data_IF_785209806521
#
_entry.id   IF_785209806521
#
_cell.length_a   1.000
_cell.length_b   1.000
_cell.length_c   1.000
_cell.angle_alpha   90.00
_cell.angle_beta   90.00
_cell.angle_gamma   90.00
#
_symmetry.space_group_name_H-M   'P 1'
#
loop_
_entity.id
_entity.type
_entity.pdbx_description
1 polymer ?
#
# COMPACT_ATOMS: atom_id res chain seq x y z
N UNK A 1 22.54 -2.77 11.41
CA UNK A 1 20.70 -2.81 10.53
C UNK A 1 21.42 -3.79 9.48
N UNK A 2 20.19 -4.92 9.84
CA UNK A 2 20.12 -5.58 8.66
C UNK A 2 19.88 -5.35 7.28
N UNK A 3 20.50 -4.92 6.56
CA UNK A 3 20.38 -4.53 5.40
C UNK A 3 19.54 -5.59 4.21
N UNK A 4 18.65 -5.36 3.41
CA UNK A 4 18.01 -6.47 2.63
C UNK A 4 18.33 -5.66 1.29
N UNK A 5 19.04 -6.47 0.51
CA UNK A 5 19.50 -5.78 -0.86
C UNK A 5 18.15 -5.27 -1.54
N UNK A 6 17.86 -3.68 -2.07
CA UNK A 6 17.28 -3.58 -2.86
C UNK A 6 16.32 -2.64 -1.83
N UNK A 7 16.24 -2.82 -0.63
CA UNK A 7 15.18 -1.93 0.17
C UNK A 7 15.78 -0.38 0.58
N UNK A 8 15.25 0.30 0.47
CA UNK A 8 15.41 2.13 0.68
C UNK A 8 14.61 2.81 1.88
N UNK A 9 14.95 3.13 2.93
CA UNK A 9 13.58 4.15 3.43
C UNK A 9 12.43 4.68 3.00
N UNK A 10 11.34 4.73 3.52
CA UNK A 10 9.90 4.76 2.99
C UNK A 10 9.65 4.47 1.97
N UNK A 11 10.13 3.18 1.28
CA UNK A 11 9.77 2.34 -0.02
C UNK A 11 8.52 1.94 0.27
N UNK A 12 8.01 1.27 1.37
CA UNK A 12 6.39 0.88 1.52
C UNK A 12 5.57 2.33 1.32
N UNK A 13 5.66 3.25 1.82
CA UNK A 13 4.94 3.95 1.84
C UNK A 13 4.59 4.80 0.42
N UNK A 14 5.73 4.86 -0.31
CA UNK A 14 6.24 5.65 -1.28
C UNK A 14 4.93 5.61 -2.48
N UNK A 15 4.22 4.58 -2.80
CA UNK A 15 3.10 4.16 -3.43
C UNK A 15 1.39 5.51 -3.20
N UNK A 16 1.68 5.52 -1.61
CA UNK A 16 0.90 6.53 -1.50
C UNK A 16 1.30 8.16 -0.97
N UNK A 17 2.37 8.18 -1.02
CA UNK A 17 3.20 9.29 -0.57
C UNK A 17 3.29 10.49 -1.45
N UNK A 18 3.79 9.25 -2.98
CA UNK A 18 4.16 10.07 -4.51
C UNK A 18 3.41 9.45 -5.39
N UNK A 19 2.59 8.05 -5.32
CA UNK A 19 1.80 8.06 -6.69
C UNK A 19 3.11 7.69 -7.45
N UNK A 20 2.29 7.57 -8.71
CA UNK A 20 3.04 7.86 -10.42
C UNK A 20 3.54 9.51 -10.42
N UNK A 21 3.76 10.53 -9.51
CA UNK A 21 3.79 11.53 -9.17
C UNK A 21 5.22 12.23 -8.82
N UNK A 22 6.10 12.08 -9.69
CA UNK A 22 7.71 11.98 -9.46
C UNK A 22 7.98 13.37 -9.04
N UNK A 23 9.09 13.24 -8.56
CA UNK A 23 9.91 14.93 -8.41
C UNK A 23 9.44 15.79 -9.03
N UNK A 24 9.27 16.17 -10.33
CA UNK A 24 8.64 17.03 -10.70
C UNK A 24 7.23 17.12 -10.79
N UNK A 25 6.62 16.80 -9.95
CA UNK A 25 5.21 17.14 -9.57
C UNK A 25 4.23 18.50 -8.93
N UNK A 26 3.64 19.06 -9.98
CA UNK A 26 2.84 20.27 -9.63
C UNK A 26 1.61 19.98 -9.30
N UNK A 27 0.45 20.15 -8.20
CA UNK A 27 -0.74 20.15 -8.28
C UNK A 27 -1.05 21.21 -8.84
N UNK A 28 -2.07 22.02 -9.81
CA UNK A 28 -2.61 22.82 -9.88
C UNK A 28 -3.91 23.20 -9.40
N UNK A 29 -3.63 24.39 -8.19
CA UNK A 29 -4.82 24.26 -7.84
C UNK A 29 -5.93 25.03 -8.47
N UNK A 30 -6.62 24.59 -9.70
CA UNK A 30 -7.83 25.15 -10.04
C UNK A 30 -9.02 25.03 -9.73
N UNK A 31 -9.56 25.95 -8.81
CA UNK A 31 -10.50 26.48 -8.59
C UNK A 31 -11.16 26.63 -6.90
N UNK A 32 -9.98 26.49 -6.35
CA UNK A 32 -9.95 26.49 -4.63
C UNK A 32 -8.89 27.53 -4.29
N UNK A 33 -9.25 27.75 -3.03
CA UNK A 33 -8.28 28.71 -2.20
C UNK A 33 -6.66 28.53 -1.56
N UNK A 34 -6.55 27.05 -2.02
CA UNK A 34 -6.07 25.26 -1.70
C UNK A 34 -4.61 25.87 -1.63
N UNK A 35 -3.55 26.78 -2.47
CA UNK A 35 -2.65 26.59 -2.89
C UNK A 35 -2.12 25.64 -3.86
N UNK A 36 -0.49 25.73 -3.94
CA UNK A 36 -0.20 24.60 -5.16
C UNK A 36 0.83 23.70 -4.16
N UNK A 37 1.08 22.69 -4.42
CA UNK A 37 1.67 21.23 -3.72
C UNK A 37 2.84 21.06 -4.83
N UNK A 38 4.08 20.69 -4.51
CA UNK A 38 5.48 20.20 -4.91
C UNK A 38 5.81 18.96 -4.63
N UNK A 39 6.51 18.08 -5.96
CA UNK A 39 7.18 16.81 -5.18
C UNK A 39 6.87 16.17 -5.18
N UNK A 40 7.66 15.16 -5.01
CA UNK A 40 6.72 13.45 -4.55
C UNK A 40 6.70 13.47 -2.99
N UNK A 41 6.53 14.59 -2.23
CA UNK A 41 5.78 14.44 -1.21
C UNK A 41 4.66 15.86 -1.18
N UNK A 42 4.07 16.39 -2.12
CA UNK A 42 3.56 17.45 -2.43
C UNK A 42 3.51 18.46 -1.51
N UNK A 43 4.51 18.90 -0.94
CA UNK A 43 4.90 20.00 -0.02
C UNK A 43 4.26 21.25 -0.76
N UNK A 44 3.39 22.26 0.12
CA UNK A 44 2.30 22.77 -0.07
C UNK A 44 2.94 24.17 0.47
N UNK A 45 2.72 24.85 -0.72
CA UNK A 45 2.58 26.51 -0.61
C UNK A 45 1.84 27.13 0.22
N UNK A 46 1.24 26.49 0.79
CA UNK A 46 -0.41 26.90 1.83
C UNK A 46 0.04 26.76 2.70
N UNK A 47 0.60 25.70 3.37
CA UNK A 47 0.66 24.80 4.74
C UNK A 47 1.82 25.48 5.25
N UNK A 48 3.02 25.91 4.88
CA UNK A 48 4.47 26.31 4.77
C UNK A 48 5.68 25.57 4.23
N UNK A 49 4.86 24.09 4.36
CA UNK A 49 6.20 23.07 4.33
C UNK A 49 6.74 22.92 2.90
N UNK A 50 6.48 23.99 1.75
CA UNK A 50 7.48 23.91 0.77
C UNK A 50 8.44 25.05 0.99
N UNK A 51 7.87 25.85 2.35
CA UNK A 51 9.11 27.27 2.44
C UNK A 51 10.13 26.22 3.58
N UNK A 52 9.60 25.54 4.63
CA UNK A 52 10.30 25.07 5.11
C UNK A 52 11.52 23.77 4.54
N UNK A 53 10.78 23.33 3.34
CA UNK A 53 12.05 22.61 2.42
C UNK A 53 12.85 23.52 2.09
N UNK A 54 12.47 24.48 1.44
CA UNK A 54 13.29 25.43 0.31
C UNK A 54 14.44 26.02 1.85
N UNK A 55 13.99 26.40 2.47
CA UNK A 55 14.68 27.12 3.73
C UNK A 55 16.09 26.00 4.34
N UNK A 56 15.69 24.65 4.27
CA UNK A 56 16.56 23.38 4.35
C UNK A 56 17.36 22.64 3.27
N UNK A 57 16.71 22.99 2.05
CA UNK A 57 17.48 22.80 0.63
C UNK A 57 18.21 23.03 0.57
N UNK A 58 19.47 22.46 -0.28
CA UNK A 58 20.39 22.52 -0.81
C UNK A 58 19.93 23.74 -2.18
N UNK A 59 18.95 23.82 -3.00
CA UNK A 59 18.19 24.75 -4.02
C UNK A 59 17.68 25.98 -3.29
N UNK A 60 17.79 26.24 -1.97
CA UNK A 60 17.09 27.45 -1.85
C UNK A 60 17.31 28.73 -2.59
N UNK A 61 18.35 28.52 -2.99
CA UNK A 61 19.49 29.54 -4.34
C UNK A 61 18.77 29.93 -4.99
N UNK A 62 18.21 28.44 -5.77
CA UNK A 62 17.46 28.96 -7.25
C UNK A 62 16.32 28.69 -7.33
N UNK A 63 15.39 29.25 -6.07
CA UNK A 63 14.67 29.95 -6.13
C UNK A 63 14.48 31.10 -5.26
N UNK A 64 15.73 32.18 -5.29
CA UNK A 64 15.56 32.90 -4.63
C UNK A 64 15.12 34.47 -5.67
N UNK A 65 14.01 34.81 -5.26
CA UNK A 65 13.24 35.83 -6.06
C UNK A 65 12.08 35.24 -7.17
N UNK A 66 11.61 33.97 -6.86
CA UNK A 66 10.51 33.26 -7.38
C UNK A 66 9.52 32.78 -6.13
N UNK A 67 8.48 33.56 -6.80
CA UNK A 67 7.11 33.33 -6.11
C UNK A 67 6.29 31.62 -6.23
N UNK A 68 6.51 30.86 -5.39
CA UNK A 68 5.69 29.51 -5.53
C UNK A 68 3.95 29.79 -6.63
N UNK A 69 3.44 29.22 -6.73
CA UNK A 69 2.41 29.03 -7.58
C UNK A 69 2.32 29.88 -8.93
N UNK A 70 3.80 30.33 -8.97
CA UNK A 70 4.05 31.18 -10.76
C UNK A 70 4.40 30.28 -11.59
N UNK A 71 4.22 30.43 -12.93
CA UNK A 71 4.80 29.86 -13.96
C UNK A 71 6.46 29.47 -13.92
N UNK A 72 7.65 30.88 -13.53
CA UNK A 72 9.06 31.07 -13.56
C UNK A 72 9.27 29.65 -12.27
N UNK A 73 8.48 29.82 -11.14
CA UNK A 73 8.77 28.72 -9.91
C UNK A 73 8.52 27.02 -10.77
N UNK A 74 7.33 27.26 -11.38
CA UNK A 74 6.52 25.86 -11.34
C UNK A 74 8.05 25.43 -12.73
N UNK A 75 8.22 26.04 -13.81
CA UNK A 75 9.56 26.66 -14.39
C UNK A 75 10.52 25.71 -14.16
N UNK A 76 11.19 25.71 -13.15
CA UNK A 76 12.38 26.16 -12.22
C UNK A 76 12.41 24.78 -11.26
N UNK A 77 10.88 24.19 -11.01
CA UNK A 77 11.22 23.41 -10.34
C UNK A 77 11.09 21.74 -11.32
N UNK A 78 10.36 22.24 -12.03
CA UNK A 78 10.50 20.77 -13.42
C UNK A 78 12.23 21.38 -14.11
N UNK A 79 12.48 21.94 -14.45
CA UNK A 79 13.87 21.69 -14.80
C UNK A 79 14.77 21.21 -13.47
N UNK A 80 14.76 21.54 -12.48
CA UNK A 80 15.47 21.20 -11.48
C UNK A 80 15.19 19.10 -11.03
N UNK A 81 14.10 18.97 -11.41
CA UNK A 81 13.87 17.65 -11.01
C UNK A 81 13.69 16.70 -12.51
N UNK A 82 14.00 17.47 -13.54
CA UNK A 82 14.85 16.35 -14.67
C UNK A 82 16.39 16.68 -15.10
N UNK A 83 17.13 17.65 -14.29
CA UNK A 83 18.35 18.26 -14.87
C UNK A 83 19.19 17.47 -13.84
N UNK A 84 18.49 17.84 -12.61
CA UNK A 84 19.60 17.09 -11.10
C UNK A 84 18.92 16.19 -10.63
N UNK A 85 19.39 14.89 -11.13
CA UNK A 85 18.80 13.26 -10.19
C UNK A 85 19.01 13.49 -8.74
N UNK A 86 19.87 14.93 -7.65
CA UNK A 86 19.88 14.67 -6.75
C UNK A 86 18.87 15.61 -6.31
N UNK A 87 18.37 16.18 -6.85
CA UNK A 87 16.87 17.09 -6.49
C UNK A 87 16.00 16.32 -5.76
N UNK A 88 15.52 14.90 -6.58
CA UNK A 88 14.55 14.00 -5.86
C UNK A 88 14.95 13.31 -4.58
N UNK A 89 16.13 13.16 -4.07
CA UNK A 89 17.48 12.39 -2.82
C UNK A 89 16.90 13.84 -1.82
N UNK A 90 17.34 15.10 -2.30
CA UNK A 90 16.87 16.42 -1.11
C UNK A 90 15.46 16.51 -1.00
N UNK A 91 14.55 15.78 -1.70
CA UNK A 91 12.99 16.17 -1.12
C UNK A 91 13.17 14.72 0.04
N UNK A 92 13.45 13.46 -0.31
CA UNK A 92 13.24 12.34 0.13
C UNK A 92 14.26 12.75 1.83
N UNK A 93 15.41 13.29 2.08
CA UNK A 93 16.50 13.15 3.22
C UNK A 93 15.25 14.74 3.74
N UNK A 94 15.04 15.64 3.16
CA UNK A 94 13.98 16.80 4.04
C UNK A 94 12.84 16.07 4.70
N UNK A 95 12.51 15.15 4.21
CA UNK A 95 11.03 14.58 5.29
C UNK A 95 11.45 13.00 6.19
N UNK A 96 12.98 12.87 6.06
CA UNK A 96 13.65 12.22 6.79
C UNK A 96 14.30 13.02 7.61
N UNK A 97 14.65 14.16 7.44
CA UNK A 97 15.26 14.53 8.81
C UNK A 97 13.83 15.29 9.75
N UNK A 98 12.81 16.04 9.04
CA UNK A 98 11.50 16.24 9.96
C UNK A 98 10.93 15.66 9.73
N UNK A 99 10.45 14.49 9.91
CA UNK A 99 9.00 13.41 10.04
C UNK A 99 10.16 12.49 10.99
N UNK A 100 10.79 11.25 9.75
CA UNK A 100 11.51 10.11 10.51
C UNK A 100 12.17 9.64 11.77
N UNK A 101 13.01 10.97 11.68
CA UNK A 101 14.10 10.71 12.60
C UNK A 101 13.67 12.17 14.11
N UNK A 102 12.92 13.06 13.62
CA UNK A 102 12.23 13.17 15.00
C UNK A 102 11.52 12.15 15.47
N UNK A 103 10.28 11.41 14.69
CA UNK A 103 9.52 10.35 15.48
C UNK A 103 10.44 9.10 15.83
N UNK A 104 11.80 8.71 15.54
CA UNK A 104 12.33 7.75 16.08
C UNK A 104 13.15 8.31 17.41
N UNK A 105 12.72 10.02 17.12
CA UNK A 105 14.00 10.00 18.83
C UNK A 105 12.57 10.35 19.40
N UNK A 106 11.41 10.94 19.55
CA UNK A 106 10.63 10.98 20.23
C UNK A 106 10.22 9.19 20.47
N UNK A 107 9.84 8.77 19.94
CA UNK A 107 9.59 7.23 20.61
C UNK A 107 10.56 6.63 21.19
N UNK A 108 11.87 6.99 21.24
CA UNK A 108 12.92 6.81 22.51
C UNK A 108 12.64 7.01 22.99
N UNK A 109 12.69 8.36 23.12
CA UNK A 109 12.36 9.28 24.90
C UNK A 109 11.22 8.67 25.43
N UNK A 110 10.14 8.53 24.65
CA UNK A 110 9.10 7.66 25.21
C UNK A 110 8.96 6.46 25.66
N UNK A 111 10.17 5.86 25.65
CA UNK A 111 10.86 4.50 26.40
C UNK A 111 10.46 3.26 25.40
N UNK A 112 9.91 3.50 24.02
CA UNK A 112 10.28 2.74 23.26
C UNK A 112 11.18 3.04 22.12
N UNK A 113 12.30 2.29 22.23
CA UNK A 113 13.44 2.16 21.55
C UNK A 113 13.21 1.44 20.23
N UNK A 114 13.12 1.46 18.69
CA UNK A 114 12.92 0.88 17.67
C UNK A 114 13.95 0.94 16.86
N UNK A 115 14.77 1.73 16.91
CA UNK A 115 16.25 2.69 16.47
C UNK A 115 17.11 1.66 15.81
N UNK A 116 17.24 0.05 16.36
CA UNK A 116 17.91 -1.36 15.88
C UNK A 116 17.16 -1.67 15.34
N UNK A 117 15.85 -1.92 14.79
CA UNK A 117 14.96 -2.88 14.07
C UNK A 117 15.30 -2.78 12.77
N UNK A 118 14.51 -3.73 12.08
CA UNK A 118 14.32 -4.37 10.43
C UNK A 118 13.68 -3.17 9.81
N UNK A 119 13.94 -3.47 8.09
CA UNK A 119 13.38 -2.21 7.12
C UNK A 119 11.48 -2.65 7.29
N UNK A 120 11.25 -3.62 7.78
CA UNK A 120 9.53 -2.98 8.27
C UNK A 120 9.06 -2.47 9.21
N UNK A 121 10.22 -2.68 10.40
CA UNK A 121 9.96 -1.71 11.48
C UNK A 121 10.08 0.09 11.21
N UNK A 122 11.38 -0.02 10.63
CA UNK A 122 11.45 1.13 9.97
C UNK A 122 10.85 2.08 8.81
N UNK A 123 10.37 0.99 7.90
CA UNK A 123 9.38 1.71 6.98
C UNK A 123 7.93 1.95 7.75
N UNK A 124 7.64 1.04 8.50
CA UNK A 124 6.48 1.94 9.23
C UNK A 124 6.52 2.64 9.94
N UNK A 125 7.50 3.32 10.57
CA UNK A 125 7.79 4.48 11.25
C UNK A 125 7.81 5.76 10.63
N UNK A 126 8.55 5.72 9.51
CA UNK A 126 8.37 6.05 8.31
C UNK A 126 6.94 6.47 7.35
N UNK A 127 6.34 5.68 7.44
CA UNK A 127 4.96 6.01 6.88
C UNK A 127 3.80 6.29 7.71
N UNK A 128 3.88 6.75 9.05
CA UNK A 128 3.45 6.67 10.09
C UNK A 128 3.51 8.04 10.03
N UNK A 129 5.04 8.54 10.51
CA UNK A 129 5.21 9.90 10.54
C UNK A 129 5.17 10.92 9.69
N UNK A 130 4.93 10.11 8.33
CA UNK A 130 4.29 11.06 7.30
C UNK A 130 3.12 11.24 7.27
N UNK A 131 2.29 10.39 7.64
CA UNK A 131 0.83 10.04 7.68
C UNK A 131 0.01 10.92 9.06
N UNK A 132 0.93 10.55 10.00
CA UNK A 132 0.28 11.03 11.59
C UNK A 132 0.98 11.89 12.23
N UNK A 133 2.33 12.08 11.86
CA UNK A 133 3.06 12.76 12.56
C UNK A 133 3.20 12.78 14.04
N UNK A 134 3.09 13.79 14.42
CA UNK A 134 3.48 13.89 16.26
C UNK A 134 2.03 12.45 17.11
N UNK A 135 1.39 12.30 16.29
CA UNK A 135 0.94 11.24 16.71
C UNK A 135 1.41 10.08 16.94
N UNK A 136 2.51 9.65 15.64
CA UNK A 136 3.42 8.57 15.67
C UNK A 136 3.77 7.74 16.77
N UNK A 137 3.96 8.33 18.32
CA UNK A 137 4.68 7.62 18.88
C UNK A 137 3.44 6.94 19.88
N UNK A 138 2.49 7.70 20.11
CA UNK A 138 1.00 7.38 20.82
C UNK A 138 0.26 5.82 19.88
N UNK A 139 0.39 6.29 18.68
CA UNK A 139 -0.32 5.12 17.75
C UNK A 139 0.63 3.91 17.56
N UNK A 140 1.91 3.75 17.52
CA UNK A 140 2.96 2.76 17.84
C UNK A 140 2.82 2.12 19.70
N UNK A 141 2.17 2.62 20.76
CA UNK A 141 2.31 2.46 21.59
C UNK A 141 0.79 1.99 21.89
N UNK A 142 0.06 2.57 21.64
CA UNK A 142 -1.26 2.50 21.59
C UNK A 142 -1.44 0.81 20.87
N UNK A 143 -1.55 0.83 19.70
CA UNK A 143 -1.22 -0.75 18.87
C UNK A 143 -0.74 -1.70 19.66
N UNK A 144 0.67 -1.55 19.70
CA UNK A 144 1.15 -2.89 21.09
C UNK A 144 0.61 -2.96 22.61
N UNK A 145 -0.05 -1.98 23.01
CA UNK A 145 -0.64 -2.30 24.35
C UNK A 145 -1.83 -2.77 24.16
N UNK A 146 -2.90 -1.92 23.40
CA UNK A 146 -3.86 -3.21 22.45
C UNK A 146 -3.60 -4.96 22.34
N UNK A 147 -2.86 -5.06 21.46
CA UNK A 147 -2.34 -6.13 20.98
C UNK A 147 -1.64 -7.39 21.91
N UNK A 148 -0.83 -6.59 22.79
CA UNK A 148 0.27 -7.23 24.07
C UNK A 148 -0.35 -7.42 25.29
N UNK A 149 -1.01 -6.06 25.74
CA UNK A 149 -1.31 -5.38 27.01
C UNK A 149 -0.36 -4.63 27.43
N UNK A 150 -0.31 -3.66 28.67
CA UNK A 150 0.14 -3.02 29.04
C UNK A 150 1.94 -2.78 29.44
N UNK A 151 2.31 -4.64 29.63
CA UNK A 151 3.34 -4.95 30.35
C UNK A 151 4.44 -5.14 29.47
N UNK A 152 4.12 -5.80 27.18
CA UNK A 152 4.70 -5.90 26.76
C UNK A 152 6.07 -5.52 27.15
N UNK A 153 7.04 -6.35 26.79
CA UNK A 153 8.27 -5.88 26.35
C UNK A 153 8.97 -6.19 24.92
N UNK A 154 9.56 -5.08 24.73
CA UNK A 154 9.58 -4.58 22.98
C UNK A 154 10.96 -5.42 22.89
N UNK A 155 11.75 -5.92 23.52
CA UNK A 155 12.75 -7.38 22.93
C UNK A 155 12.23 -8.55 22.82
N UNK A 156 11.24 -8.85 23.08
CA UNK A 156 10.37 -9.94 23.03
C UNK A 156 9.74 -10.28 21.92
N UNK A 157 9.31 -9.31 21.24
CA UNK A 157 8.44 -8.54 19.92
C UNK A 157 9.32 -9.32 18.88
N UNK A 158 9.03 -9.51 17.32
CA UNK A 158 9.54 -10.00 16.01
C UNK A 158 8.86 -8.45 15.29
N UNK A 159 9.69 -7.82 14.34
CA UNK A 159 9.70 -7.18 13.82
C UNK A 159 7.80 -7.56 13.23
N UNK A 160 7.79 -8.67 12.88
CA UNK A 160 6.48 -8.57 12.32
C UNK A 160 5.02 -8.41 13.01
N UNK A 161 5.49 -8.94 14.34
CA UNK A 161 4.38 -8.70 15.86
C UNK A 161 4.01 -6.83 15.61
N UNK A 162 5.58 -5.94 15.62
CA UNK A 162 5.31 -4.74 16.01
C UNK A 162 4.49 -4.00 14.70
N UNK A 163 5.11 -4.53 13.75
CA UNK A 163 4.34 -4.01 12.84
C UNK A 163 2.42 -4.39 12.51
N UNK A 164 2.24 -5.44 12.53
CA UNK A 164 0.70 -5.88 12.48
C UNK A 164 0.10 -5.10 13.98
N UNK A 165 0.88 -5.27 14.96
CA UNK A 165 -0.07 -4.18 15.94
C UNK A 165 -0.34 -2.89 15.37
N UNK A 166 0.63 -2.15 15.19
CA UNK A 166 0.71 -0.86 14.53
C UNK A 166 -0.74 -0.63 13.39
N UNK A 167 -0.23 -1.49 12.37
CA UNK A 167 -1.34 -1.59 11.05
C UNK A 167 -2.64 -1.70 11.50
N UNK A 168 -2.97 -3.05 12.56
CA UNK A 168 -4.45 -3.36 13.06
C UNK A 168 -4.83 -2.01 13.62
N UNK A 169 -4.39 -1.53 14.59
CA UNK A 169 -4.64 0.01 15.73
C UNK A 169 -4.88 0.81 14.27
N UNK A 170 -4.02 1.11 13.45
CA UNK A 170 -4.44 2.36 12.73
C UNK A 170 -6.03 1.92 11.61
N UNK A 171 -6.04 0.70 11.30
CA UNK A 171 -7.58 0.72 10.76
C UNK A 171 -8.09 0.50 11.49
N UNK A 172 -8.46 -0.12 12.49
CA UNK A 172 -9.81 -0.67 14.10
C UNK A 172 -9.83 1.07 14.24
N UNK A 173 -8.68 2.05 14.59
CA UNK A 173 -9.13 3.45 15.12
C UNK A 173 -9.48 4.21 14.17
N UNK A 174 -9.19 4.05 12.53
CA UNK A 174 -9.62 5.38 11.69
C UNK A 174 -10.68 6.00 11.93
N UNK A 175 -11.56 5.51 12.37
CA UNK A 175 -12.74 6.58 12.68
C UNK A 175 -12.54 7.54 13.92
N UNK A 176 -11.64 6.88 14.83
CA UNK A 176 -11.59 7.84 16.36
C UNK A 176 -10.40 8.55 15.89
N UNK A 177 -9.28 8.58 15.15
CA UNK A 177 -8.60 9.05 14.51
C UNK A 177 -8.60 10.49 13.86
N UNK A 178 -9.75 10.04 12.50
CA UNK A 178 -10.36 10.98 11.80
C UNK A 178 -12.01 11.14 11.88
N UNK A 179 -12.50 11.54 12.79
CA UNK A 179 -13.82 11.63 13.10
C UNK A 179 -14.21 13.12 11.95
N UNK A 180 -13.51 14.08 11.71
CA UNK A 180 -13.91 15.11 11.51
C UNK A 180 -14.30 14.70 9.59
N UNK A 181 -13.42 13.24 9.28
CA UNK A 181 -13.63 13.22 7.70
C UNK A 181 -13.55 11.61 7.75
N UNK A 182 -14.93 11.72 7.94
CA UNK A 182 -15.74 10.36 7.37
C UNK A 182 -15.80 9.70 5.95
N UNK A 183 -15.96 10.49 4.91
CA UNK A 183 -15.66 10.27 3.97
C UNK A 183 -14.21 9.65 2.98
N UNK A 184 -13.11 9.79 4.13
CA UNK A 184 -12.00 9.49 4.10
C UNK A 184 -11.44 8.14 4.52
N UNK A 185 -12.42 7.41 5.46
CA UNK A 185 -12.27 6.28 6.30
C UNK A 185 -12.20 5.04 5.65
N UNK A 186 -12.45 4.57 4.14
CA UNK A 186 -12.54 3.65 3.87
C UNK A 186 -11.27 3.49 2.89
N UNK A 187 -10.76 4.61 2.21
CA UNK A 187 -9.47 4.99 1.74
C UNK A 187 -8.06 4.84 2.94
N UNK A 188 -8.34 5.20 4.09
CA UNK A 188 -7.58 4.89 5.19
C UNK A 188 -7.47 3.59 5.60
N UNK A 189 -8.49 3.06 6.02
CA UNK A 189 -8.34 1.92 6.45
C UNK A 189 -7.60 0.92 5.29
N UNK A 190 -8.10 0.60 4.21
CA UNK A 190 -7.49 0.24 2.46
C UNK A 190 -5.77 0.22 2.45
N UNK A 191 -5.72 1.50 2.62
CA UNK A 191 -4.27 1.95 3.18
C UNK A 191 -3.98 1.54 4.24
N UNK A 192 -3.92 1.16 5.43
CA UNK A 192 -3.28 0.64 6.50
C UNK A 192 -3.55 -1.15 6.04
N UNK A 193 -4.28 -1.43 5.48
CA UNK A 193 -4.50 -2.91 5.18
C UNK A 193 -3.64 -3.36 4.20
N UNK A 194 -3.17 -2.61 2.88
CA UNK A 194 -2.10 -2.76 1.96
C UNK A 194 -0.56 -2.60 2.93
N UNK A 195 -0.65 -1.49 3.56
CA UNK A 195 0.67 -1.57 3.46
C UNK A 195 0.75 -2.49 5.12
N UNK A 196 0.10 -2.78 5.63
CA UNK A 196 0.40 -4.29 6.47
C UNK A 196 1.09 -5.57 5.62
N UNK A 197 0.61 -5.95 4.83
CA UNK A 197 0.56 -6.71 3.89
C UNK A 197 1.88 -6.63 3.10
N UNK A 198 2.21 -5.30 3.00
CA UNK A 198 3.91 -4.93 2.47
C UNK A 198 4.97 -5.14 3.92
N UNK A 199 4.57 -4.54 4.49
CA UNK A 199 5.40 -4.35 5.98
C UNK A 199 5.77 -5.89 6.12
N UNK A 200 4.66 -7.04 6.47
CA UNK A 200 4.97 -8.12 7.01
C UNK A 200 5.92 -8.59 5.67
N UNK A 201 5.60 -8.70 4.64
CA UNK A 201 6.13 -9.07 3.20
C UNK A 201 7.90 -8.74 3.45
N UNK A 202 7.90 -7.18 3.72
CA UNK A 202 9.54 -7.33 4.41
C UNK A 202 10.50 -8.10 5.47
N UNK A 203 9.68 -8.20 6.27
CA UNK A 203 9.61 -9.19 7.52
C UNK A 203 10.46 -10.52 7.08
N UNK A 204 10.07 -11.36 5.88
CA UNK A 204 9.51 -12.21 5.43
C UNK A 204 10.61 -12.19 4.26
N UNK A 205 11.25 -10.86 3.99
CA UNK A 205 12.35 -10.96 2.65
C UNK A 205 11.93 -10.63 1.38
N UNK A 206 10.60 -10.03 1.42
CA UNK A 206 10.26 -9.65 -0.13
C UNK A 206 10.00 -8.12 -0.14
N UNK A 207 10.40 -7.54 -1.17
CA UNK A 207 10.23 -6.55 -1.26
C UNK A 207 8.48 -5.75 -1.34
N UNK A 208 8.51 -4.50 -1.58
CA UNK A 208 6.70 -4.13 -1.63
C UNK A 208 6.91 -4.01 -3.39
N UNK A 209 6.14 -3.99 -4.07
CA UNK A 209 5.92 -4.17 -5.23
C UNK A 209 6.02 -2.74 -5.91
N UNK A 210 6.34 -2.33 -6.18
CA UNK A 210 7.17 -0.92 -7.06
C UNK A 210 6.48 -0.64 -8.03
N UNK A 211 5.20 -0.33 -8.70
CA UNK A 211 4.53 -0.16 -9.66
C UNK A 211 4.72 -0.54 -10.98
N UNK A 212 4.45 -1.11 -11.23
CA UNK A 212 4.12 -1.85 -12.95
C UNK A 212 2.65 -1.06 -13.22
N UNK A 213 2.33 -0.09 -13.98
CA UNK A 213 1.29 0.26 -14.03
C UNK A 213 -0.03 -0.35 -14.33
N UNK A 214 -0.72 0.75 -13.77
CA UNK A 214 -2.47 0.55 -13.71
C UNK A 214 -3.20 1.90 -13.53
N UNK A 215 -3.26 2.30 -15.21
CA UNK A 215 -4.11 3.69 -15.11
C UNK A 215 -5.58 3.43 -15.16
N UNK A 216 -6.03 3.84 -14.16
CA UNK A 216 -8.01 3.98 -14.45
C UNK A 216 -8.27 4.96 -13.01
N UNK A 217 -9.19 6.29 -13.35
CA UNK A 217 -9.58 7.13 -12.33
C UNK A 217 -10.96 6.85 -12.23
N UNK A 218 -12.01 7.60 -11.40
CA UNK A 218 -11.48 7.64 -9.65
C UNK A 218 -12.91 6.94 -9.06
N UNK A 219 -12.74 6.37 -8.12
CA UNK A 219 -14.31 5.98 -7.22
C UNK A 219 -14.47 6.79 -6.62
N UNK A 220 -15.89 7.22 -6.24
CA UNK A 220 -16.46 7.73 -5.32
C UNK A 220 -16.79 6.71 -4.19
N UNK A 221 -16.35 7.50 -2.58
CA UNK A 221 -16.90 6.76 -1.45
C UNK A 221 -17.84 6.35 -1.51
N UNK A 222 -17.81 5.02 -1.14
CA UNK A 222 -18.77 4.35 0.52
C UNK A 222 -17.92 2.83 0.76
N UNK A 223 -16.97 2.32 0.48
CA UNK A 223 -16.17 1.14 0.46
C UNK A 223 -16.97 0.17 -0.01
N UNK A 224 -17.47 -0.01 -1.01
CA UNK A 224 -18.56 -0.80 -1.49
C UNK A 224 -18.37 -0.48 -2.97
N UNK A 225 -18.66 -2.26 -3.15
CA UNK A 225 -18.19 -2.04 -4.84
C UNK A 225 -19.18 -1.97 -5.82
N UNK A 226 -20.07 -1.81 -6.67
CA UNK A 226 -21.42 -2.25 -7.16
C UNK A 226 -21.19 -1.68 -8.73
N UNK A 227 -22.44 -1.95 -9.21
CA UNK A 227 -22.02 -2.05 -10.64
C UNK A 227 -21.97 -0.40 -11.29
N UNK A 228 -21.23 -0.86 -12.30
CA UNK A 228 -20.40 0.67 -12.88
C UNK A 228 -19.46 1.33 -12.46
N UNK A 229 -19.28 1.07 -11.38
CA UNK A 229 -17.49 0.84 -10.66
C UNK A 229 -16.94 0.44 -11.26
N UNK A 230 -15.79 0.72 -11.24
CA UNK A 230 -14.24 0.55 -12.28
C UNK A 230 -12.90 0.74 -11.48
N UNK A 231 -11.93 0.30 -12.24
CA UNK A 231 -10.57 0.26 -10.97
C UNK A 231 -10.14 -0.83 -10.49
N UNK A 232 -8.86 -0.87 -9.67
CA UNK A 232 -8.12 -1.88 -9.24
C UNK A 232 -8.80 -2.54 -7.70
N UNK A 233 -9.63 -1.43 -7.24
CA UNK A 233 -10.53 -2.48 -6.38
C UNK A 233 -11.49 -3.65 -7.30
N UNK A 234 -11.88 -2.95 -8.07
CA UNK A 234 -12.86 -4.37 -8.97
C UNK A 234 -12.25 -5.08 -9.37
N UNK A 235 -11.00 -5.20 -9.88
CA UNK A 235 -10.07 -5.97 -10.29
C UNK A 235 -9.44 -6.76 -9.06
N UNK A 236 -9.59 -6.49 -8.17
CA UNK A 236 -9.02 -7.38 -6.68
C UNK A 236 -10.25 -8.60 -6.52
N UNK A 237 -11.56 -7.58 -6.47
CA UNK A 237 -12.65 -8.69 -6.28
C UNK A 237 -12.84 -9.71 -7.26
N UNK A 238 -12.90 -9.55 -8.36
CA UNK A 238 -13.06 -10.24 -9.65
C UNK A 238 -11.56 -11.13 -9.64
N UNK A 239 -10.85 -10.84 -8.80
CA UNK A 239 -9.55 -12.40 -8.98
C UNK A 239 -9.99 -13.10 -8.21
N UNK A 240 -10.67 -12.32 -6.73
CA UNK A 240 -11.02 -13.40 -5.49
C UNK A 240 -12.47 -13.92 -6.10
N UNK A 241 -13.07 -13.79 -6.40
CA UNK A 241 -14.12 -14.23 -6.61
C UNK A 241 -13.54 -15.98 -7.89
N UNK A 242 -12.45 -15.28 -8.92
CA UNK A 242 -12.38 -16.20 -10.19
C UNK A 242 -11.54 -17.57 -9.24
N UNK A 243 -10.71 -16.53 -8.06
CA UNK A 243 -10.07 -18.04 -6.96
C UNK A 243 -10.96 -18.86 -6.77
N UNK A 244 -12.05 -18.54 -6.15
CA UNK A 244 -12.91 -18.79 -5.62
C UNK A 244 -14.07 -19.58 -6.52
N UNK A 245 -14.18 -19.80 -8.22
CA UNK A 245 -14.43 -20.63 -9.01
C UNK A 245 -15.62 -19.83 -9.03
N UNK A 246 -15.69 -18.54 -8.95
CA UNK A 246 -17.11 -17.73 -9.15
C UNK A 246 -16.86 -17.71 -10.30
N UNK A 247 -18.38 -18.18 -11.50
CA UNK A 247 -18.57 -17.98 -12.87
C UNK A 247 -19.17 -16.84 -13.02
N UNK A 248 -18.69 -15.78 -13.93
CA UNK A 248 -19.66 -14.55 -14.83
C UNK A 248 -21.63 -15.48 -15.37
N UNK A 249 -22.36 -14.58 -15.62
CA UNK A 249 -23.57 -15.05 -16.15
C UNK A 249 -23.37 -15.96 -17.51
N UNK A 250 -22.29 -15.68 -18.18
CA UNK A 250 -21.91 -16.96 -19.69
C UNK A 250 -21.27 -17.98 -19.23
N UNK A 251 -21.31 -18.11 -17.68
CA UNK A 251 -20.78 -19.59 -17.44
C UNK A 251 -19.08 -19.46 -17.27
N UNK A 252 -18.14 -18.65 -17.93
CA UNK A 252 -17.11 -18.63 -17.54
C UNK A 252 -16.49 -17.62 -16.53
N UNK A 253 -15.25 -18.47 -16.20
CA UNK A 253 -14.32 -17.66 -14.96
C UNK A 253 -14.65 -16.00 -15.16
N UNK A 254 -14.97 -15.08 -14.29
CA UNK A 254 -14.40 -13.64 -14.22
C UNK A 254 -12.61 -13.81 -14.73
N UNK A 255 -13.09 -12.73 -15.85
CA UNK A 255 -11.60 -11.68 -15.92
C UNK A 255 -11.55 -10.73 -15.36
N UNK A 256 -10.24 -10.49 -14.74
CA UNK A 256 -10.11 -9.27 -13.67
C UNK A 256 -9.92 -8.16 -14.88
N UNK A 257 -10.52 -7.28 -15.61
CA UNK A 257 -10.64 -6.57 -16.62
C UNK A 257 -11.01 -5.07 -15.62
N UNK A 258 -10.98 -5.02 -14.51
CA UNK A 258 -11.26 -4.31 -13.57
C UNK A 258 -12.51 -3.20 -14.07
N UNK A 259 -13.84 -3.62 -14.50
CA UNK A 259 -14.80 -3.30 -14.55
C UNK A 259 -15.98 -4.22 -14.29
N UNK A 260 -16.69 -3.81 -12.99
CA UNK A 260 -17.78 -3.96 -12.71
C UNK A 260 -18.90 -4.14 -13.03
N UNK A 261 -18.94 -5.05 -14.26
CA UNK A 261 -20.57 -5.19 -15.69
C UNK A 261 -20.93 -6.00 -15.13
N UNK A 262 -22.38 -6.65 -15.98
CA UNK A 262 -23.19 -7.24 -15.84
C UNK A 262 -22.06 -8.81 -14.95
N UNK A 263 -21.00 -9.47 -15.50
CA UNK A 263 -20.84 -10.69 -15.12
C UNK A 263 -20.22 -10.19 -13.54
N UNK A 264 -19.61 -9.46 -13.86
CA UNK A 264 -18.88 -9.20 -12.31
C UNK A 264 -19.99 -9.00 -11.08
N UNK A 265 -21.11 -8.28 -11.70
CA UNK A 265 -22.32 -7.91 -10.50
C UNK A 265 -23.13 -9.64 -10.27
N UNK A 266 -23.32 -10.39 -11.55
CA UNK A 266 -23.96 -11.29 -11.31
C UNK A 266 -22.92 -12.98 -10.64
N UNK A 267 -21.18 -12.82 -10.25
CA UNK A 267 -20.64 -13.45 -9.25
C UNK A 267 -20.69 -12.90 -8.28
N UNK A 268 -20.61 -11.75 -7.93
CA UNK A 268 -20.93 -11.44 -6.36
C UNK A 268 -22.74 -11.93 -5.96
N UNK A 269 -23.38 -11.61 -6.60
CA UNK A 269 -24.60 -11.92 -6.27
C UNK A 269 -24.76 -13.88 -6.07
N UNK A 270 -23.75 -14.40 -6.95
CA UNK A 270 -23.45 -16.12 -7.13
C UNK A 270 -22.73 -16.04 -5.05
N UNK A 271 -21.70 -15.55 -5.15
CA UNK A 271 -21.25 -15.71 -4.14
C UNK A 271 -21.84 -14.88 -2.26
N UNK A 272 -22.58 -14.13 -2.74
CA UNK A 272 -24.02 -13.65 -1.72
C UNK A 272 -25.01 -14.82 -1.42
N UNK A 273 -25.25 -15.51 -2.84
CA UNK A 273 -25.99 -16.73 -2.25
C UNK A 273 -25.34 -18.10 -2.07
N UNK A 274 -24.55 -18.22 -2.04
CA UNK A 274 -24.13 -19.48 -1.60
C UNK A 274 -23.25 -19.15 0.13
N UNK A 275 -23.37 -18.16 -0.06
CA UNK A 275 -22.35 -17.91 1.48
C UNK A 275 -23.42 -17.11 2.46
N UNK A 276 -24.77 -17.25 2.18
CA UNK A 276 -26.03 -17.01 2.95
C UNK A 276 -26.17 -15.27 3.41
N UNK A 277 -25.55 -14.48 2.45
CA UNK A 277 -25.50 -13.14 2.57
C UNK A 277 -27.01 -12.68 2.31
N UNK A 278 -27.31 -11.32 2.07
CA UNK A 278 -27.85 -10.49 1.30
C UNK A 278 -27.63 -10.27 -0.02
N UNK A 279 -28.45 -10.60 -0.57
CA UNK A 279 -28.18 -10.74 -2.42
C UNK A 279 -28.73 -9.29 -3.19
N UNK A 280 -27.88 -8.48 -3.02
CA UNK A 280 -27.91 -7.08 -3.80
C UNK A 280 -26.96 -6.70 -4.51
N UNK A 281 -25.86 -7.60 -5.03
CA UNK A 281 -25.11 -7.63 -6.25
C UNK A 281 -23.82 -6.74 -5.70
N UNK A 282 -23.98 -6.29 -4.69
CA UNK A 282 -22.97 -5.42 -4.02
C UNK A 282 -22.32 -5.73 -2.63
N UNK A 283 -20.63 -5.22 -3.19
CA UNK A 283 -19.59 -5.75 -2.03
C UNK A 283 -19.45 -4.71 -1.16
N UNK A 284 -20.34 -4.93 -0.04
CA UNK A 284 -20.21 -4.21 1.22
C UNK A 284 -19.47 -4.83 2.00
N UNK A 285 -19.41 -3.99 3.56
CA UNK A 285 -18.69 -4.91 4.53
C UNK A 285 -18.65 -6.28 5.16
N UNK A 286 -19.71 -6.92 4.84
CA UNK A 286 -20.43 -8.33 5.00
C UNK A 286 -19.60 -8.99 3.35
N UNK A 287 -19.39 -8.70 2.53
CA UNK A 287 -19.57 -9.71 1.86
C UNK A 287 -17.44 -9.30 1.57
N UNK A 288 -16.74 -8.43 1.92
CA UNK A 288 -15.98 -8.38 1.53
C UNK A 288 -15.39 -9.49 2.77
N UNK A 289 -16.11 -9.44 4.54
CA UNK A 289 -15.51 -10.74 5.25
C UNK A 289 -15.86 -11.51 4.67
N UNK A 290 -16.97 -12.19 4.26
CA UNK A 290 -16.92 -13.13 3.62
C UNK A 290 -16.11 -13.70 2.36
N UNK A 291 -15.65 -12.86 1.43
CA UNK A 291 -14.73 -13.39 1.01
C UNK A 291 -13.50 -13.67 1.04
N UNK A 292 -12.65 -12.71 2.35
CA UNK A 292 -11.71 -13.12 2.79
C UNK A 292 -11.71 -14.65 3.90
N UNK A 293 -12.64 -14.50 4.46
CA UNK A 293 -12.99 -16.07 5.24
C UNK A 293 -13.27 -17.58 4.34
N UNK A 294 -13.80 -16.97 2.71
CA UNK A 294 -13.81 -17.93 1.72
C UNK A 294 -12.36 -18.26 1.18
N UNK A 295 -11.72 -17.27 0.86
CA UNK A 295 -10.19 -17.49 0.36
C UNK A 295 -9.76 -18.08 1.24
N UNK A 296 -9.44 -17.48 2.30
CA UNK A 296 -8.39 -18.32 4.18
C UNK A 296 -8.38 -20.21 3.90
N UNK A 297 -10.12 -19.93 3.83
CA UNK A 297 -10.61 -21.85 3.71
C UNK A 297 -9.92 -22.50 2.38
N UNK A 298 -10.10 -21.74 1.21
CA UNK A 298 -9.79 -22.47 -0.01
C UNK A 298 -8.17 -22.89 -0.33
N UNK A 299 -7.42 -21.19 0.79
CA UNK A 299 -6.21 -21.91 0.92
C UNK A 299 -5.74 -22.60 1.14
N UNK A 300 -6.55 -22.90 2.63
CA UNK A 300 -6.16 -23.85 3.72
C UNK A 300 -6.48 -25.51 3.06
N UNK A 301 -7.88 -25.62 2.17
CA UNK A 301 -8.05 -26.97 1.39
C UNK A 301 -6.88 -27.40 0.32
N UNK A 302 -6.49 -26.35 -0.35
CA UNK A 302 -5.42 -26.59 -1.45
C UNK A 302 -3.95 -27.24 -0.85
N UNK A 303 -3.68 -26.29 0.78
CA UNK A 303 -2.32 -27.04 1.23
C UNK A 303 -2.87 -28.66 1.63
N UNK A 304 -4.00 -29.20 2.22
CA UNK A 304 -4.38 -30.29 2.79
C UNK A 304 -4.23 -31.38 1.58
N UNK A 305 -5.18 -30.75 0.00
CA UNK A 305 -4.72 -31.43 -0.71
C UNK A 305 -2.83 -31.91 -1.02
N UNK A 306 -2.35 -31.57 -1.08
CA UNK A 306 -0.86 -31.70 -1.62
C UNK A 306 -0.39 -32.28 -0.65
N UNK A 307 -0.44 -32.86 0.65
CA UNK A 307 0.27 -33.94 1.44
C UNK A 307 -0.68 -34.88 1.80
N UNK A 308 -0.41 -35.97 0.93
CA UNK A 308 -0.63 -37.48 0.95
C UNK A 308 0.75 -38.40 0.66
N UNK A 309 0.52 -39.20 1.60
CA UNK A 309 2.36 -40.26 1.52
C UNK A 309 2.05 -41.11 0.06
N UNK A 310 3.61 -40.39 -0.44
CA UNK A 310 4.10 -42.07 -1.60
C UNK A 310 5.16 -42.68 -1.37
N UNK A 311 5.46 -43.60 -0.89
CA UNK A 311 6.67 -44.46 -1.11
C UNK A 311 7.17 -44.43 -2.74
N UNK A 312 8.91 -44.75 -2.96
CA UNK A 312 9.57 -44.18 -4.15
C UNK A 312 9.16 -44.79 -5.48
N UNK A 313 10.04 -43.82 -6.34
CA UNK A 313 10.09 -43.88 -7.79
C UNK A 313 10.16 -45.01 -8.64
N UNK A 314 9.35 -44.89 -9.64
CA UNK A 314 10.07 -45.29 -10.97
C UNK A 314 9.81 -44.07 -12.10
N UNK A 315 11.06 -43.49 -12.48
CA UNK A 315 12.10 -43.68 -13.83
C UNK A 315 10.90 -43.43 -14.99
N UNK A 316 11.02 -41.96 -15.22
CA UNK A 316 10.71 -41.13 -16.65
C UNK A 316 10.00 -41.71 -17.78
N UNK A 317 9.66 -40.57 -18.59
CA UNK A 317 9.73 -40.51 -20.29
C UNK A 317 9.90 -39.44 -20.78
N UNK A 318 10.57 -39.03 -21.73
CA UNK A 318 11.27 -38.37 -21.97
C UNK A 318 10.67 -36.70 -22.68
N UNK A 319 11.22 -35.28 -22.77
CA UNK A 319 10.49 -34.08 -23.91
C UNK A 319 10.90 -34.55 -25.44
N UNK A 320 10.32 -33.43 -25.63
CA UNK A 320 10.12 -32.98 -27.35
C UNK A 320 11.65 -32.79 -27.84
N UNK A 321 12.43 -33.29 -27.33
CA UNK A 321 13.79 -32.84 -28.01
C UNK A 321 15.05 -33.79 -27.85
N UNK A 322 15.28 -34.52 -27.76
CA UNK A 322 15.93 -35.71 -27.83
C UNK A 322 16.61 -36.30 -28.86
N UNK A 323 17.66 -36.47 -29.66
CA UNK A 323 17.85 -36.51 -30.85
C UNK A 323 17.46 -37.99 -31.42
N UNK A 324 16.98 -39.19 -30.85
CA UNK A 324 16.84 -40.26 -31.44
C UNK A 324 14.93 -40.30 -31.42
N UNK A 325 14.26 -39.29 -31.59
CA UNK A 325 12.59 -39.22 -31.71
C UNK A 325 12.74 -39.69 -33.14
N UNK A 326 11.24 -40.78 -33.68
CA UNK A 326 11.42 -41.02 -35.20
C UNK A 326 10.82 -40.22 -36.03
N UNK A 327 10.73 -39.07 -35.88
CA UNK A 327 10.35 -38.06 -36.51
C UNK A 327 11.58 -36.99 -37.35
N UNK A 328 12.66 -37.77 -37.01
CA UNK A 328 13.54 -36.74 -37.82
C UNK A 328 14.57 -38.07 -38.69
N UNK A 329 13.74 -38.80 -39.06
CA UNK A 329 14.63 -39.60 -40.31
C UNK A 329 13.84 -39.16 -41.53
N UNK A 330 13.50 -38.67 -42.12
CA UNK A 330 14.09 -38.33 -43.59
C UNK A 330 14.07 -36.68 -44.41
#
# INVERSE_FOLDING_TARGET
>A
MATMDGWHLGMTSARHESGPRGVETISTGKGDHGGVSYGAYQLSSKSGTLREYLDQSRYEKEFVGLSPATDAFNDKWKELARTDPAFGQDQHDFIKSTHYYKQVSALKAGGLDLSDRGPAVQDAIWSTSVQYRDLTPSLFRNGLEEKFGEHYKIADLSDKQIVEALQDYKYSRTETLFKSSPAQWDSLRNRAFEEKKDLVGLTEGRLPIQGSRSHGAPSANDGKLEQGERGESVKHLQSQLAQLGVVGRDGKPLHADGDFGANTKYAVEQFQREHGLHVDGVVGRQTQAALGQALSQHTAKQTEQTVAPAAPAPSASPLLSDPRHPDNAM
#
